data_IF_949481670851
#
_entry.id   IF_949481670851
#
_cell.length_a   1.000
_cell.length_b   1.000
_cell.length_c   1.000
_cell.angle_alpha   90.00
_cell.angle_beta   90.00
_cell.angle_gamma   90.00
#
_symmetry.space_group_name_H-M   'P 1'
#
loop_
_entity.id
_entity.type
_entity.pdbx_description
1 polymer ?
#
# COMPACT_ATOMS: atom_id res chain seq x y z
N UNK A 1 -0.43 -6.76 28.53
CA UNK A 1 0.95 -7.41 28.61
C UNK A 1 0.95 -6.42 27.18
N UNK A 2 1.26 -5.36 26.31
CA UNK A 2 1.14 -4.52 25.39
C UNK A 2 2.63 -4.91 25.12
N UNK A 3 2.33 -5.91 23.58
CA UNK A 3 3.75 -5.98 23.35
C UNK A 3 4.79 -4.28 22.65
N UNK A 4 5.91 -4.63 22.60
CA UNK A 4 6.57 -3.75 22.19
C UNK A 4 6.66 -3.35 21.44
N UNK A 5 6.36 -2.05 20.38
CA UNK A 5 7.05 -2.10 18.86
C UNK A 5 7.73 -2.73 18.16
N UNK A 6 9.11 -2.62 19.21
CA UNK A 6 9.89 -3.92 18.37
C UNK A 6 9.83 -5.39 17.92
N UNK A 7 8.86 -5.81 18.99
CA UNK A 7 8.74 -7.62 19.05
C UNK A 7 7.32 -7.37 17.79
N UNK A 8 6.45 -6.57 17.79
CA UNK A 8 5.53 -7.15 16.43
C UNK A 8 6.64 -6.24 15.46
N UNK A 9 7.35 -5.65 15.33
CA UNK A 9 7.90 -5.48 13.40
C UNK A 9 8.87 -6.75 13.87
N UNK A 10 9.91 -7.43 14.32
CA UNK A 10 10.19 -8.23 14.42
C UNK A 10 9.64 -10.04 14.06
N UNK A 11 8.66 -9.92 15.00
CA UNK A 11 7.47 -11.07 14.89
C UNK A 11 6.58 -10.88 12.73
N UNK A 12 6.48 -9.81 12.64
CA UNK A 12 6.03 -9.68 11.32
C UNK A 12 7.25 -10.03 10.27
N UNK A 13 8.95 -9.22 10.33
CA UNK A 13 9.93 -9.44 9.56
C UNK A 13 10.07 -11.09 9.34
N UNK A 14 9.75 -12.12 10.22
CA UNK A 14 10.01 -13.37 10.30
C UNK A 14 8.80 -14.05 9.56
N UNK A 15 7.74 -13.96 9.72
CA UNK A 15 6.78 -14.74 8.93
C UNK A 15 6.36 -14.26 7.54
N UNK A 16 6.56 -12.86 7.76
CA UNK A 16 6.86 -12.15 5.55
C UNK A 16 7.77 -13.23 5.46
N UNK A 17 9.03 -12.99 5.80
CA UNK A 17 9.99 -14.00 5.18
C UNK A 17 9.63 -15.35 4.93
N UNK A 18 9.21 -15.81 6.23
CA UNK A 18 8.75 -17.69 6.09
C UNK A 18 7.55 -17.39 4.86
N UNK A 19 7.26 -17.12 4.77
CA UNK A 19 5.38 -17.33 4.12
C UNK A 19 5.42 -16.41 2.81
N UNK A 20 6.79 -15.54 2.24
CA UNK A 20 6.27 -15.11 1.22
C UNK A 20 7.14 -16.18 0.06
N UNK A 21 6.01 -16.99 -1.07
CA UNK A 21 6.65 -17.43 -1.92
C UNK A 21 7.58 -17.03 -3.17
N UNK A 22 8.63 -17.34 -3.32
CA UNK A 22 9.54 -17.18 -4.31
C UNK A 22 8.97 -17.49 -5.60
N UNK A 23 8.67 -17.02 -6.98
CA UNK A 23 8.97 -16.95 -8.42
C UNK A 23 9.91 -16.86 -9.20
N UNK A 24 10.43 -17.63 -9.67
CA UNK A 24 11.63 -17.21 -10.47
C UNK A 24 10.69 -17.18 -11.89
N UNK A 25 11.39 -16.32 -13.12
CA UNK A 25 11.20 -16.03 -14.08
C UNK A 25 9.58 -15.88 -14.23
N UNK A 26 8.75 -14.60 -13.62
CA UNK A 26 7.56 -14.14 -13.43
C UNK A 26 7.63 -12.35 -13.08
N UNK A 27 6.83 -12.25 -14.11
CA UNK A 27 6.04 -12.48 -15.17
C UNK A 27 6.88 -12.42 -16.55
N UNK A 28 8.06 -12.18 -16.40
CA UNK A 28 8.90 -12.56 -17.69
C UNK A 28 10.37 -13.15 -17.37
N UNK A 29 11.19 -13.77 -17.79
CA UNK A 29 12.25 -14.03 -17.73
C UNK A 29 13.47 -13.43 -16.73
N UNK A 30 13.60 -13.43 -15.47
CA UNK A 30 15.01 -12.67 -15.15
C UNK A 30 13.73 -11.59 -13.48
N UNK A 31 13.01 -12.49 -13.79
CA UNK A 31 12.03 -11.66 -12.25
C UNK A 31 11.71 -12.47 -11.41
N UNK A 32 12.16 -12.29 -10.32
CA UNK A 32 11.99 -12.91 -9.06
C UNK A 32 11.05 -12.61 -8.48
N UNK A 33 9.64 -12.87 -8.79
CA UNK A 33 8.29 -12.09 -8.24
C UNK A 33 8.16 -13.07 -6.66
N UNK A 34 8.30 -11.93 -5.49
CA UNK A 34 7.85 -11.98 -4.09
C UNK A 34 6.34 -12.01 -3.99
N UNK A 35 5.37 -13.05 -4.26
CA UNK A 35 4.25 -13.04 -3.78
C UNK A 35 3.74 -13.57 -2.26
N UNK A 36 3.54 -12.72 -1.84
CA UNK A 36 2.26 -12.24 -0.69
C UNK A 36 1.39 -12.95 -0.38
N UNK A 37 1.08 -13.52 -1.00
CA UNK A 37 -0.41 -14.21 -1.13
C UNK A 37 -0.55 -15.37 0.39
N UNK A 38 0.29 -15.80 0.24
CA UNK A 38 0.56 -17.19 1.11
C UNK A 38 0.46 -15.99 2.63
N UNK A 39 1.24 -15.19 3.20
CA UNK A 39 1.47 -14.37 4.22
C UNK A 39 -0.34 -13.76 4.66
N UNK A 40 -0.97 -13.14 3.20
CA UNK A 40 -2.14 -12.92 3.77
C UNK A 40 -3.14 -14.21 3.80
N UNK A 41 -2.95 -15.01 3.59
CA UNK A 41 -3.76 -16.21 3.59
C UNK A 41 -3.89 -17.01 4.88
N UNK A 42 -2.63 -16.77 5.34
CA UNK A 42 -2.41 -17.08 7.02
C UNK A 42 -2.87 -15.89 8.02
N UNK A 43 -3.46 -17.05 9.00
CA UNK A 43 -4.13 -15.93 10.29
C UNK A 43 -3.31 -15.43 10.95
N UNK A 44 -1.85 -15.68 11.33
CA UNK A 44 -1.36 -15.08 11.93
C UNK A 44 -0.50 -13.87 11.21
N UNK A 45 -0.44 -14.42 10.14
CA UNK A 45 0.73 -13.45 9.15
C UNK A 45 -0.31 -12.16 8.58
N UNK A 46 -1.63 -12.46 8.53
CA UNK A 46 -2.65 -11.23 8.21
C UNK A 46 -2.52 -10.23 9.54
N UNK A 47 -2.82 -11.06 10.68
CA UNK A 47 -3.04 -10.29 11.96
C UNK A 47 -1.84 -9.42 12.05
N UNK A 48 -0.54 -10.21 12.36
CA UNK A 48 0.69 -9.29 12.41
C UNK A 48 1.21 -8.00 11.51
N UNK A 49 1.14 -8.44 10.42
CA UNK A 49 1.03 -7.98 9.41
C UNK A 49 0.08 -6.34 9.55
N UNK A 50 -1.26 -6.44 9.44
CA UNK A 50 -1.77 -5.21 10.39
C UNK A 50 -1.69 -4.61 11.27
N UNK A 51 -0.99 -5.39 11.96
CA UNK A 51 -0.47 -4.66 13.40
C UNK A 51 0.29 -3.74 13.32
N UNK A 52 1.57 -4.28 12.81
CA UNK A 52 2.67 -3.85 12.33
C UNK A 52 2.67 -2.41 11.22
N UNK A 53 1.71 -2.21 10.59
CA UNK A 53 1.03 -1.31 9.26
C UNK A 53 0.34 -0.65 10.33
N UNK A 54 -0.47 -0.71 11.27
CA UNK A 54 -1.23 -0.11 12.14
C UNK A 54 -0.65 1.21 12.61
N UNK A 55 0.36 0.72 13.32
CA UNK A 55 1.60 1.49 13.83
C UNK A 55 1.73 2.66 13.54
N UNK A 56 2.21 2.52 12.25
CA UNK A 56 2.47 4.16 11.03
C UNK A 56 1.05 4.97 10.89
N UNK A 57 0.02 4.06 11.07
CA UNK A 57 -1.32 4.71 10.74
C UNK A 57 -1.82 5.55 11.69
N UNK A 58 -1.08 5.83 12.86
CA UNK A 58 -1.26 6.92 14.08
C UNK A 58 -2.36 8.25 14.10
N UNK A 59 -3.47 8.05 14.36
CA UNK A 59 -3.71 9.51 14.05
C UNK A 59 -4.43 10.15 12.22
N UNK A 60 -4.41 9.46 11.49
CA UNK A 60 -4.95 9.36 10.50
C UNK A 60 -6.67 9.30 10.30
N UNK A 61 -7.14 10.29 9.47
CA UNK A 61 -8.77 10.44 9.31
C UNK A 61 -9.19 9.09 8.12
N UNK A 62 -8.25 8.69 7.10
CA UNK A 62 -8.31 7.75 6.18
C UNK A 62 -7.08 6.58 5.94
N UNK A 63 -7.87 5.29 5.67
CA UNK A 63 -6.93 4.76 4.62
C UNK A 63 -7.16 4.68 3.60
N UNK A 64 -6.28 4.49 2.58
CA UNK A 64 -6.49 4.55 0.67
C UNK A 64 -5.74 3.21 0.42
N UNK A 65 -6.16 1.84 0.26
CA UNK A 65 -5.98 1.05 -0.20
C UNK A 65 -5.48 0.86 -2.38
N UNK A 66 -4.25 0.71 -2.49
CA UNK A 66 -4.28 0.61 -3.82
C UNK A 66 -4.45 -1.02 -4.38
N UNK A 67 -5.30 -0.94 -5.39
CA UNK A 67 -5.17 -1.82 -6.53
C UNK A 67 -4.45 -2.74 -6.66
N UNK A 68 -4.46 -4.27 -6.14
CA UNK A 68 -5.30 -4.84 -5.67
C UNK A 68 -4.87 -5.54 -4.22
N UNK A 69 -4.15 -5.93 -4.23
CA UNK A 69 -3.74 -6.19 -2.74
C UNK A 69 -3.70 -5.54 -1.30
N UNK A 70 -3.38 -3.89 -1.92
CA UNK A 70 -3.23 -2.91 -1.16
C UNK A 70 -4.69 -2.75 -0.11
N UNK A 71 -6.34 -3.24 -1.08
CA UNK A 71 -7.27 -3.19 -0.34
C UNK A 71 -7.62 -4.18 0.77
N UNK A 72 -7.17 -5.06 0.70
CA UNK A 72 -6.93 -6.53 1.73
C UNK A 72 -6.29 -5.76 3.03
N UNK A 73 -5.18 -5.11 2.76
CA UNK A 73 -4.34 -4.77 3.93
C UNK A 73 -4.72 -3.30 4.56
N UNK A 74 -5.08 -2.61 3.97
CA UNK A 74 -6.14 -1.38 3.80
C UNK A 74 -7.19 -1.33 4.87
N UNK A 75 -7.68 -2.21 4.23
CA UNK A 75 -9.43 -2.64 4.87
C UNK A 75 -8.96 -3.46 6.38
N UNK A 76 -8.04 -3.95 6.72
CA UNK A 76 -7.80 -4.76 7.79
C UNK A 76 -6.92 -3.78 9.08
N UNK A 77 -6.02 -2.88 8.47
CA UNK A 77 -5.97 -1.71 9.37
C UNK A 77 -6.83 -0.76 9.54
N UNK A 78 -7.37 -0.08 8.80
CA UNK A 78 -8.56 0.61 8.58
C UNK A 78 -9.68 0.22 10.08
N UNK A 79 -9.86 -0.87 9.58
CA UNK A 79 -11.06 -1.89 10.75
C UNK A 79 -10.03 -1.75 12.01
N UNK A 80 -8.93 -1.89 12.17
CA UNK A 80 -8.07 -2.44 13.39
C UNK A 80 -7.90 -0.35 14.20
N UNK A 81 -7.82 0.57 12.99
CA UNK A 81 -8.09 1.92 13.32
C UNK A 81 -9.09 2.52 14.39
N UNK A 82 -10.00 1.77 13.56
CA UNK A 82 -11.62 2.54 13.65
C UNK A 82 -12.02 3.63 12.66
N UNK A 83 -11.13 3.80 11.23
CA UNK A 83 -11.11 4.50 10.39
C UNK A 83 -11.71 3.60 8.84
N UNK A 84 -12.42 4.93 7.66
CA UNK A 84 -12.15 3.83 6.84
C UNK A 84 -11.46 3.81 5.69
N UNK A 85 -11.81 3.09 5.00
CA UNK A 85 -11.04 2.45 3.92
C UNK A 85 -11.81 3.00 2.23
N UNK A 86 -10.47 3.86 2.05
CA UNK A 86 -10.70 4.39 0.24
C UNK A 86 -9.95 3.18 -0.83
N UNK A 87 -10.47 2.70 -1.81
CA UNK A 87 -10.31 2.03 -2.31
C UNK A 87 -9.84 3.03 -3.76
N UNK A 88 -8.40 2.88 -3.87
CA UNK A 88 -7.50 3.41 -4.97
C UNK A 88 -7.75 2.61 -6.21
N UNK A 89 -8.75 2.67 -7.64
CA UNK A 89 -8.48 1.82 -8.50
C UNK A 89 -7.90 1.81 -9.61
N UNK A 90 -7.61 0.75 -10.35
CA UNK A 90 -6.91 0.88 -11.85
C UNK A 90 -7.97 1.06 -12.65
N UNK A 91 -7.62 2.34 -13.61
CA UNK A 91 -8.86 2.73 -14.50
C UNK A 91 -10.13 1.98 -15.08
N UNK A 92 -11.03 2.63 -15.28
CA UNK A 92 -12.07 2.34 -15.95
C UNK A 92 -13.02 1.36 -15.10
N UNK A 93 -12.81 1.24 -13.50
CA UNK A 93 -13.44 0.17 -12.82
C UNK A 93 -14.04 1.36 -11.45
N UNK A 94 -14.14 2.42 -11.75
CA UNK A 94 -15.33 3.43 -11.48
C UNK A 94 -16.05 3.82 -11.87
N UNK A 95 -17.51 3.92 -11.85
CA UNK A 95 -18.80 4.63 -12.43
C UNK A 95 -18.12 6.02 -12.66
N UNK A 96 -18.53 6.85 -13.29
CA UNK A 96 -18.28 8.48 -13.27
C UNK A 96 -18.91 9.22 -12.11
N UNK A 97 -18.89 10.36 -11.71
CA UNK A 97 -17.75 10.87 -12.29
C UNK A 97 -16.43 10.61 -10.93
N UNK A 98 -15.25 10.77 -11.75
CA UNK A 98 -13.75 9.93 -11.43
C UNK A 98 -12.75 11.53 -11.02
N UNK A 99 -12.02 11.41 -10.07
CA UNK A 99 -10.71 11.89 -9.71
C UNK A 99 -9.86 10.96 -10.76
N UNK A 100 -9.08 10.79 -12.07
CA UNK A 100 -7.90 9.84 -12.44
C UNK A 100 -6.31 10.53 -12.77
N UNK A 101 -5.33 9.94 -12.24
CA UNK A 101 -3.96 9.99 -12.27
C UNK A 101 -3.05 8.97 -13.50
N UNK A 102 -2.94 9.52 -14.78
CA UNK A 102 -2.03 8.55 -15.41
C UNK A 102 -0.31 8.83 -14.60
N UNK A 103 -0.02 7.55 -14.85
CA UNK A 103 1.02 7.48 -14.67
C UNK A 103 2.18 6.54 -15.14
N UNK A 104 3.71 6.34 -15.38
CA UNK A 104 4.43 5.69 -16.70
C UNK A 104 4.81 4.26 -15.92
N UNK A 105 4.70 3.26 -16.52
CA UNK A 105 4.95 2.49 -16.11
C UNK A 105 6.45 1.80 -17.20
N UNK A 106 6.98 0.51 -16.82
CA UNK A 106 8.27 0.20 -17.94
C UNK A 106 7.62 -0.13 -19.06
N UNK A 107 6.71 -0.60 -18.86
CA UNK A 107 5.98 -1.00 -20.62
C UNK A 107 4.68 0.14 -20.34
N UNK A 108 4.42 1.10 -21.18
CA UNK A 108 3.29 1.70 -21.57
C UNK A 108 2.79 2.72 -20.28
N UNK A 109 1.52 2.95 -20.06
CA UNK A 109 1.36 3.68 -18.99
C UNK A 109 -0.18 3.25 -17.93
N UNK A 110 -0.35 3.02 -16.70
CA UNK A 110 -1.47 2.94 -16.47
C UNK A 110 -2.29 4.30 -15.78
N UNK A 111 -3.21 4.03 -15.38
CA UNK A 111 -4.22 5.01 -14.60
C UNK A 111 -4.74 4.19 -13.30
N UNK A 112 -5.16 5.38 -12.30
CA UNK A 112 -5.45 5.14 -11.19
C UNK A 112 -6.73 6.36 -10.97
N UNK A 113 -7.66 5.72 -10.65
CA UNK A 113 -9.14 6.39 -9.93
C UNK A 113 -9.11 6.47 -8.69
N UNK A 114 -10.08 7.60 -8.41
CA UNK A 114 -10.80 7.51 -7.13
C UNK A 114 -12.41 8.04 -7.38
N UNK A 115 -13.19 8.27 -6.72
CA UNK A 115 -14.44 9.21 -6.52
C UNK A 115 -14.30 10.14 -6.53
N UNK A 116 -14.97 11.18 -7.71
CA UNK A 116 -14.94 12.59 -7.32
C UNK A 116 -15.85 13.27 -6.91
N UNK A 117 -17.03 12.23 -6.46
CA UNK A 117 -18.12 12.67 -5.33
C UNK A 117 -18.41 11.60 -4.37
N UNK A 118 -19.31 11.59 -3.86
CA UNK A 118 -19.86 11.19 -2.41
C UNK A 118 -18.63 11.05 -1.34
N UNK A 119 -17.63 11.42 -1.72
CA UNK A 119 -16.54 11.07 -0.45
C UNK A 119 -15.90 12.71 -0.01
N UNK A 120 -15.96 12.94 1.06
CA UNK A 120 -15.54 14.17 1.01
C UNK A 120 -13.66 14.04 1.63
N UNK A 121 -12.87 14.52 0.80
CA UNK A 121 -11.37 14.57 1.60
C UNK A 121 -10.39 15.30 1.88
N UNK A 122 -11.60 16.59 1.68
CA UNK A 122 -10.83 17.87 1.80
C UNK A 122 -10.56 17.87 3.47
N UNK A 123 -8.74 18.46 2.92
CA UNK A 123 -8.42 18.48 4.42
C UNK A 123 -8.01 17.26 5.20
N UNK A 124 -8.74 15.88 4.91
CA UNK A 124 -8.71 14.72 5.80
C UNK A 124 -6.67 14.18 5.30
N UNK A 125 -6.28 14.05 6.49
CA UNK A 125 -4.79 13.27 6.63
C UNK A 125 -5.23 11.42 5.90
N UNK A 126 -4.60 10.98 5.07
CA UNK A 126 -4.72 9.91 4.16
C UNK A 126 -3.06 9.36 4.40
N UNK A 127 -3.42 7.51 4.84
CA UNK A 127 -2.37 7.12 4.49
C UNK A 127 -2.90 5.85 3.24
N UNK A 128 -1.67 6.09 2.82
CA UNK A 128 -1.64 4.69 1.33
C UNK A 128 -1.12 3.50 2.02
N UNK A 129 -1.50 2.67 1.64
CA UNK A 129 -1.42 0.95 1.53
C UNK A 129 -1.29 -0.01 0.58
N UNK A 130 -0.07 -0.33 0.44
CA UNK A 130 -0.24 -0.86 -0.86
C UNK A 130 0.86 -2.75 -0.15
N UNK A 131 0.82 -3.47 -0.97
CA UNK A 131 2.07 -4.69 -0.77
C UNK A 131 3.32 -4.38 -0.82
N UNK A 132 3.54 -3.79 -2.07
CA UNK A 132 5.13 -3.98 -2.64
C UNK A 132 5.69 -2.40 -3.00
N UNK A 133 5.87 -2.08 -2.41
CA UNK A 133 7.19 -0.63 -3.23
C UNK A 133 7.91 -1.44 -4.02
N UNK A 134 8.27 -1.27 -5.15
CA UNK A 134 8.89 -1.76 -6.28
C UNK A 134 9.38 -0.36 -7.36
N UNK A 135 9.39 0.55 -8.20
CA UNK A 135 9.41 0.99 -8.83
C UNK A 135 8.79 2.56 -8.15
N UNK A 136 7.82 2.42 -7.26
CA UNK A 136 7.63 3.58 -6.93
C UNK A 136 6.30 4.28 -7.86
N UNK A 137 6.07 4.04 -8.88
CA UNK A 137 5.40 4.88 -9.58
C UNK A 137 3.74 4.88 -9.17
N UNK A 138 3.17 3.74 -9.31
CA UNK A 138 2.21 3.53 -8.22
C UNK A 138 1.30 4.07 -7.05
N UNK A 139 2.68 4.17 -6.07
CA UNK A 139 2.50 4.95 -4.80
C UNK A 139 2.49 6.52 -5.04
N UNK A 140 2.87 7.02 -6.29
CA UNK A 140 3.63 8.34 -5.97
C UNK A 140 2.15 8.81 -7.49
N UNK A 141 1.34 8.00 -7.78
CA UNK A 141 0.49 8.21 -8.13
C UNK A 141 -0.83 8.30 -7.40
N UNK A 142 -0.96 7.48 -7.00
CA UNK A 142 -1.80 7.12 -5.40
C UNK A 142 -1.78 8.47 -4.64
N UNK A 143 -0.57 8.70 -4.17
CA UNK A 143 -0.52 10.48 -3.45
C UNK A 143 -1.07 11.18 -4.17
N UNK A 144 -0.40 11.08 -5.58
CA UNK A 144 -0.96 12.52 -6.42
C UNK A 144 -2.48 12.79 -7.01
N UNK A 145 -3.17 11.31 -6.83
CA UNK A 145 -4.77 10.86 -6.81
C UNK A 145 -5.35 11.76 -5.56
N UNK A 146 -5.04 11.33 -4.53
CA UNK A 146 -5.05 11.59 -3.72
C UNK A 146 -5.53 13.55 -3.02
N UNK A 147 -4.25 13.97 -3.00
CA UNK A 147 -4.29 15.47 -3.04
C UNK A 147 -5.12 16.45 -4.26
N UNK A 148 -5.19 15.79 -5.36
CA UNK A 148 -6.09 16.17 -6.08
C UNK A 148 -7.35 16.20 -6.02
N UNK A 149 -7.33 15.03 -4.98
CA UNK A 149 -9.10 14.69 -4.15
C UNK A 149 -9.46 15.83 -3.14
N UNK A 150 -8.22 16.72 -2.70
CA UNK A 150 -8.17 17.13 -1.39
C UNK A 150 -7.65 16.95 -0.03
N UNK A 151 -7.39 16.33 -0.58
CA UNK A 151 -6.92 14.88 0.90
C UNK A 151 -5.24 15.79 1.25
N UNK A 152 -5.21 15.34 2.31
CA UNK A 152 -3.16 15.27 2.57
C UNK A 152 -2.53 14.08 2.71
N UNK A 153 -1.64 13.71 2.18
CA UNK A 153 -1.35 12.40 2.27
C UNK A 153 -0.08 12.73 2.87
N UNK A 154 -0.36 12.02 4.37
CA UNK A 154 0.77 12.04 5.28
C UNK A 154 2.20 11.11 5.07
N UNK A 155 1.80 9.82 4.35
CA UNK A 155 2.87 9.03 3.76
C UNK A 155 2.42 7.39 3.30
N UNK A 156 3.09 6.70 3.07
CA UNK A 156 2.94 5.54 2.41
C UNK A 156 3.16 4.45 3.55
N UNK A 157 2.77 3.33 3.31
CA UNK A 157 3.01 1.80 4.01
C UNK A 157 3.07 0.87 3.36
N UNK A 158 4.04 -0.43 3.40
CA UNK A 158 4.38 -1.72 2.31
C UNK A 158 4.69 -2.96 2.94
N UNK A 159 4.43 -3.66 2.44
CA UNK A 159 4.53 -5.12 3.48
C UNK A 159 5.88 -4.96 3.22
N UNK A 160 6.18 -5.14 1.82
CA UNK A 160 7.45 -5.38 1.16
C UNK A 160 8.41 -4.02 0.37
N UNK A 161 9.45 -3.69 0.64
CA UNK A 161 10.37 -3.06 -0.23
C UNK A 161 11.40 -3.72 -1.02
N UNK A 162 11.46 -3.25 -2.49
CA UNK A 162 12.06 -4.10 -3.46
C UNK A 162 13.31 -3.04 -3.88
N UNK A 163 14.63 -2.93 -2.64
CA UNK A 163 15.50 -1.52 -2.94
C UNK A 163 15.94 -1.06 -4.24
N UNK A 164 16.40 -2.28 -4.95
CA UNK A 164 16.91 -2.76 -6.16
C UNK A 164 16.38 -1.56 -7.23
N UNK A 165 15.14 -1.86 -7.13
CA UNK A 165 14.27 -0.80 -7.66
C UNK A 165 13.94 0.30 -7.81
N UNK A 166 15.02 1.45 -6.43
CA UNK A 166 14.80 2.40 -6.11
C UNK A 166 13.78 3.27 -6.23
N UNK A 167 12.59 2.35 -5.78
CA UNK A 167 11.33 2.84 -5.55
C UNK A 167 11.31 4.06 -4.30
N UNK A 168 11.80 4.57 -3.47
CA UNK A 168 11.55 5.75 -2.78
C UNK A 168 12.43 6.91 -3.28
N UNK A 169 13.05 7.02 -4.59
CA UNK A 169 13.39 7.97 -5.17
C UNK A 169 12.49 8.52 -6.09
N UNK A 170 11.51 7.76 -6.22
CA UNK A 170 10.50 8.00 -7.28
C UNK A 170 9.25 8.50 -6.38
N UNK A 171 8.99 8.49 -5.34
CA UNK A 171 8.05 8.22 -4.35
C UNK A 171 8.34 9.88 -3.78
N UNK A 172 9.70 10.48 -3.28
CA UNK A 172 9.47 11.91 -2.90
C UNK A 172 8.63 13.08 -3.31
N UNK A 173 8.42 13.94 -2.32
CA UNK A 173 8.82 13.70 -0.83
C UNK A 173 7.95 12.56 0.10
N UNK A 174 6.90 11.57 -0.56
CA UNK A 174 6.06 11.15 0.18
C UNK A 174 7.33 10.04 1.28
N UNK A 175 7.19 10.08 2.73
CA UNK A 175 7.41 9.39 3.54
C UNK A 175 6.87 8.14 3.39
N UNK A 176 8.02 6.83 2.91
CA UNK A 176 7.39 5.56 3.00
C UNK A 176 8.00 4.75 3.85
N UNK A 177 7.19 3.90 4.94
CA UNK A 177 7.40 2.39 5.75
C UNK A 177 7.66 1.73 4.90
N UNK A 178 8.57 0.64 5.10
CA UNK A 178 8.37 -0.81 4.50
C UNK A 178 8.62 -1.70 5.90
N UNK A 179 7.70 -2.81 6.10
CA UNK A 179 7.82 -3.47 7.05
C UNK A 179 9.12 -4.74 6.85
N UNK A 180 9.45 -4.85 5.72
CA UNK A 180 10.40 -5.36 5.30
C UNK A 180 11.32 -4.82 3.65
N UNK A 181 12.69 -5.34 3.36
CA UNK A 181 13.22 -4.95 2.43
C UNK A 181 14.04 -6.22 2.22
N UNK A 182 14.25 -6.62 0.51
CA UNK A 182 14.54 -7.53 0.16
C UNK A 182 15.26 -7.56 -1.49
#
# INVERSE_FOLDING_TARGET
>A
MVADVSDIRQEAAALIGALTRHVADFPIPGVDFKDLTPVLADARGLAVVTDALAEVADGVDLIAGVDARGFLLGAAVALKMGTGVLAVRKGGKLPPPVHSVQYALEYGSATLEIPADGIDLAGRSVLVIDDVLATGGTLAAAARLLEKGGARVVGAAVVLELPALNGRAAVQPLQVTSLIAD
#
